data_IF_714780834743
#
_entry.id   IF_714780834743
#
_cell.length_a   1.000
_cell.length_b   1.000
_cell.length_c   1.000
_cell.angle_alpha   90.00
_cell.angle_beta   90.00
_cell.angle_gamma   90.00
#
_symmetry.space_group_name_H-M   'P 1'
#
loop_
_entity.id
_entity.type
_entity.pdbx_description
1 polymer ?
#
# COMPACT_ATOMS: atom_id res chain seq x y z
N UNK A 1 -8.65 -10.90 5.88
CA UNK A 1 -9.33 -10.09 6.65
C UNK A 1 -11.01 -10.31 6.97
N UNK A 2 -11.65 -10.95 6.48
CA UNK A 2 -13.45 -11.01 6.47
C UNK A 2 -13.52 -11.72 8.03
N UNK A 3 -12.72 -12.63 8.63
CA UNK A 3 -12.66 -12.73 9.81
C UNK A 3 -11.99 -12.44 11.08
N UNK A 4 -10.54 -11.68 10.72
CA UNK A 4 -9.60 -10.78 11.01
C UNK A 4 -9.40 -9.86 10.68
N UNK A 5 -10.02 -8.53 11.08
CA UNK A 5 -10.41 -6.84 10.03
C UNK A 5 -9.05 -6.53 10.96
N UNK A 6 -8.86 -6.98 11.90
CA UNK A 6 -7.17 -6.32 12.97
C UNK A 6 -5.67 -6.50 12.18
N UNK A 7 -5.97 -7.49 11.65
CA UNK A 7 -4.71 -7.53 10.59
C UNK A 7 -4.06 -6.67 10.46
N UNK A 8 -5.24 -5.69 9.37
CA UNK A 8 -4.58 -4.81 8.73
C UNK A 8 -3.98 -3.50 9.58
N UNK A 9 -3.83 -3.40 10.66
CA UNK A 9 -3.93 -2.04 11.35
C UNK A 9 -2.55 -3.15 11.95
N UNK A 10 -2.28 -4.38 12.09
CA UNK A 10 -0.94 -5.45 13.10
C UNK A 10 0.18 -5.70 12.19
N UNK A 11 -0.14 -5.82 10.85
CA UNK A 11 0.89 -6.21 9.46
C UNK A 11 0.16 -5.48 8.22
N UNK A 12 0.38 -4.20 8.66
CA UNK A 12 -0.17 -3.11 7.03
C UNK A 12 1.00 -3.57 5.68
N UNK A 13 1.66 -3.74 6.21
CA UNK A 13 2.79 -4.73 4.40
C UNK A 13 2.84 -6.02 4.37
N UNK A 14 2.28 -6.78 5.17
CA UNK A 14 2.93 -8.48 5.63
C UNK A 14 1.22 -8.86 5.44
N UNK A 15 0.66 -9.38 6.15
CA UNK A 15 -0.44 -10.57 5.93
C UNK A 15 -2.16 -9.55 5.45
N UNK A 16 -1.59 -8.30 6.35
CA UNK A 16 -2.85 -7.40 5.69
C UNK A 16 -2.89 -6.89 4.65
N UNK A 17 -2.64 -7.13 4.04
CA UNK A 17 -2.82 -6.76 2.37
C UNK A 17 -4.48 -6.77 2.03
N UNK A 18 -5.10 -5.97 1.72
CA UNK A 18 -6.44 -6.18 0.79
C UNK A 18 -6.30 -6.95 -0.29
N UNK A 19 -5.59 -5.78 -1.78
CA UNK A 19 -5.60 -6.15 -2.73
C UNK A 19 -4.30 -6.79 -3.59
N UNK A 20 -4.68 -8.07 -4.23
CA UNK A 20 -3.45 -8.58 -5.34
C UNK A 20 -4.07 -8.34 -6.83
N UNK A 21 -3.41 -7.24 -7.84
CA UNK A 21 -3.99 -6.69 -9.10
C UNK A 21 -2.67 -7.30 -10.01
N UNK A 22 -3.20 -7.28 -11.50
CA UNK A 22 -2.06 -8.01 -12.16
C UNK A 22 -2.24 -6.28 -12.91
N UNK A 23 -1.32 -5.75 -12.90
CA UNK A 23 -0.75 -4.09 -13.26
C UNK A 23 -1.41 -4.25 -15.52
N UNK A 24 -2.16 -3.89 -15.84
CA UNK A 24 -2.42 -3.35 -17.07
C UNK A 24 -1.42 -2.67 -18.04
N UNK A 25 -1.19 -1.36 -17.45
CA UNK A 25 -0.25 -0.87 -17.27
C UNK A 25 0.77 -0.52 -16.63
N UNK A 26 2.42 -0.77 -16.89
CA UNK A 26 3.58 -0.82 -15.71
C UNK A 26 3.77 0.64 -15.25
N UNK A 27 3.67 1.53 -16.16
CA UNK A 27 3.84 2.99 -15.98
C UNK A 27 3.02 3.67 -15.53
N UNK A 28 1.87 3.44 -14.46
CA UNK A 28 1.42 3.92 -13.96
C UNK A 28 1.59 4.07 -12.88
N UNK A 29 2.78 2.95 -12.75
CA UNK A 29 4.15 3.57 -11.31
C UNK A 29 4.23 4.71 -11.03
N UNK A 30 4.96 5.38 -12.02
CA UNK A 30 5.81 6.46 -11.91
C UNK A 30 5.28 7.55 -12.11
N UNK A 31 4.00 7.75 -11.45
CA UNK A 31 2.54 8.62 -10.92
C UNK A 31 2.47 8.30 -9.53
N UNK A 32 2.84 7.39 -8.52
CA UNK A 32 2.84 7.23 -7.64
C UNK A 32 4.02 7.85 -6.52
N UNK A 33 3.82 7.92 -5.48
CA UNK A 33 4.71 8.48 -4.54
C UNK A 33 5.84 7.20 -4.32
N UNK A 34 6.95 7.20 -4.14
CA UNK A 34 8.12 6.71 -3.37
C UNK A 34 8.03 6.89 -1.95
N UNK A 35 8.94 5.73 -1.50
CA UNK A 35 8.96 6.20 0.35
C UNK A 35 9.30 7.27 0.87
N UNK A 36 10.49 7.98 -0.09
CA UNK A 36 10.87 9.24 0.64
C UNK A 36 9.87 10.32 0.75
N UNK A 37 8.70 9.96 -0.74
CA UNK A 37 8.37 11.44 -1.38
C UNK A 37 7.16 11.06 -0.35
N UNK A 38 6.78 9.96 -0.09
CA UNK A 38 5.64 9.88 1.14
C UNK A 38 6.05 10.27 2.43
N UNK A 39 6.69 9.81 2.86
CA UNK A 39 7.46 10.19 4.06
C UNK A 39 7.43 11.92 4.37
N UNK A 40 8.16 12.35 3.17
CA UNK A 40 7.80 13.89 3.41
C UNK A 40 6.57 14.52 3.20
N UNK A 41 5.68 13.66 2.44
CA UNK A 41 4.11 14.09 2.37
C UNK A 41 2.93 14.12 3.86
N UNK A 42 3.78 13.10 4.74
CA UNK A 42 2.77 13.05 5.71
C UNK A 42 3.89 14.15 6.78
N UNK A 43 4.46 14.59 6.99
CA UNK A 43 5.26 15.78 7.94
C UNK A 43 5.29 16.95 7.69
N UNK A 44 4.17 17.41 6.49
CA UNK A 44 3.86 18.54 6.10
C UNK A 44 2.33 18.62 6.65
#
# INVERSE_FOLDING_TARGET
>A
LEDEPEIVTEDSMGEGWFIKVKLSNPEELNDLLDEDAYNKFIED
#
